data_IF_796661388159
#
_entry.id   IF_796661388159
#
_cell.length_a   1.000
_cell.length_b   1.000
_cell.length_c   1.000
_cell.angle_alpha   90.00
_cell.angle_beta   90.00
_cell.angle_gamma   90.00
#
_symmetry.space_group_name_H-M   'P 1'
#
loop_
_entity.id
_entity.type
_entity.pdbx_description
1 polymer ?
#
# COMPACT_ATOMS: atom_id res chain seq x y z
N UNK A 1 -3.16 22.58 -5.67
CA UNK A 1 -3.66 21.64 -6.31
C UNK A 1 -2.20 20.81 -5.89
N UNK A 2 -2.01 19.84 -5.79
CA UNK A 2 -0.56 18.67 -5.07
C UNK A 2 0.20 19.29 -6.01
N UNK A 3 0.48 19.50 -7.09
CA UNK A 3 1.68 19.68 -8.24
C UNK A 3 2.26 21.36 -7.33
N UNK A 4 1.53 22.26 -7.12
CA UNK A 4 1.45 23.45 -6.27
C UNK A 4 2.19 23.41 -5.03
N UNK A 5 1.55 22.45 -4.14
CA UNK A 5 1.49 22.19 -3.01
C UNK A 5 3.43 21.48 -3.06
N UNK A 6 3.63 20.88 -3.70
CA UNK A 6 4.97 20.05 -4.09
C UNK A 6 5.92 21.09 -4.30
N UNK A 7 5.54 22.46 -4.97
CA UNK A 7 6.27 23.41 -5.22
C UNK A 7 6.87 24.64 -4.18
N UNK A 8 5.36 24.55 -3.35
CA UNK A 8 5.81 25.16 -2.05
C UNK A 8 6.64 24.51 -0.71
N UNK A 9 6.06 23.71 -0.78
CA UNK A 9 6.76 22.65 0.14
C UNK A 9 7.75 21.06 -0.65
N UNK A 10 9.24 21.52 -0.83
CA UNK A 10 9.56 20.97 -1.95
C UNK A 10 9.76 19.38 -0.63
N UNK A 11 9.38 17.91 -1.43
CA UNK A 11 10.16 17.21 -0.72
C UNK A 11 10.69 16.40 -1.19
N UNK A 12 11.71 15.67 0.10
CA UNK A 12 13.14 15.13 -0.49
C UNK A 12 12.83 13.78 -0.04
N UNK A 13 13.41 12.41 -0.99
CA UNK A 13 13.39 11.48 -0.78
C UNK A 13 13.26 10.24 -1.92
N UNK A 14 14.09 9.19 -1.84
CA UNK A 14 13.68 8.14 -2.73
C UNK A 14 12.14 7.37 -3.08
N UNK A 15 11.42 7.11 -1.74
CA UNK A 15 10.66 6.00 -1.39
C UNK A 15 9.31 7.02 -0.56
N UNK A 16 8.02 7.11 -1.85
CA UNK A 16 6.93 7.36 -1.52
C UNK A 16 5.55 6.95 -1.95
N UNK A 17 4.37 7.06 -1.43
CA UNK A 17 3.01 6.44 -1.83
C UNK A 17 2.59 7.42 -1.84
N UNK A 18 1.38 7.68 -2.91
CA UNK A 18 0.81 8.85 -3.26
C UNK A 18 -1.30 8.53 -3.77
N UNK A 19 -2.05 9.14 -3.00
CA UNK A 19 -3.35 8.70 -3.46
C UNK A 19 -4.29 9.70 -4.18
N UNK A 20 -5.07 9.37 -4.63
CA UNK A 20 -6.18 10.57 -4.77
C UNK A 20 -7.66 9.43 -4.36
N UNK A 21 -7.68 9.81 -3.36
CA UNK A 21 -9.33 9.29 -2.15
C UNK A 21 -10.64 9.63 -2.96
N UNK A 22 -11.43 8.18 -3.12
CA UNK A 22 -12.75 8.76 -3.37
C UNK A 22 -13.45 8.34 -2.58
N UNK A 23 -14.13 9.31 -1.31
CA UNK A 23 -14.75 8.92 -0.43
C UNK A 23 -15.70 7.52 -0.11
N UNK A 24 -15.76 6.57 0.77
CA UNK A 24 -16.86 5.57 0.91
C UNK A 24 -16.86 5.58 2.25
N UNK A 25 -15.72 5.93 3.18
CA UNK A 25 -15.98 5.49 4.38
C UNK A 25 -15.62 6.98 5.22
N UNK A 26 -16.05 7.82 6.07
CA UNK A 26 -15.77 9.06 6.61
C UNK A 26 -15.85 10.40 5.59
N UNK A 27 -16.17 11.37 5.93
CA UNK A 27 -16.35 12.29 4.68
C UNK A 27 -15.21 12.93 3.75
N UNK A 28 -15.28 13.84 2.97
CA UNK A 28 -14.35 14.17 1.70
C UNK A 28 -13.35 15.15 2.80
N UNK A 29 -12.48 14.99 3.44
CA UNK A 29 -11.53 15.82 4.56
C UNK A 29 -10.29 15.65 4.77
N UNK A 30 -8.97 16.83 4.74
CA UNK A 30 -7.63 16.58 4.86
C UNK A 30 -7.32 14.96 5.63
N UNK A 31 -8.23 15.48 7.15
CA UNK A 31 -7.44 14.17 8.20
C UNK A 31 -8.16 12.90 7.70
N UNK A 32 -9.34 12.61 6.65
CA UNK A 32 -9.53 11.20 6.17
C UNK A 32 -9.26 11.38 4.64
N UNK A 33 -8.18 12.05 3.98
CA UNK A 33 -7.03 12.10 3.04
C UNK A 33 -6.13 10.88 3.26
N UNK A 34 -5.90 10.42 2.21
CA UNK A 34 -4.62 9.36 2.37
C UNK A 34 -3.49 9.91 1.91
N UNK A 35 -2.06 9.49 2.63
CA UNK A 35 -1.93 8.41 3.47
C UNK A 35 -2.23 8.89 4.72
N UNK A 36 -2.79 7.42 5.69
CA UNK A 36 -3.12 7.36 6.78
C UNK A 36 -1.60 6.48 7.11
N UNK A 37 -1.16 7.25 8.61
CA UNK A 37 -0.45 6.32 9.32
C UNK A 37 -0.66 6.01 10.72
N UNK A 38 0.07 5.19 11.15
CA UNK A 38 0.51 4.85 12.75
C UNK A 38 1.64 4.92 13.21
N UNK A 39 2.10 5.71 13.67
CA UNK A 39 3.64 5.96 14.20
C UNK A 39 4.75 5.89 12.64
N UNK A 40 5.15 5.09 12.53
CA UNK A 40 5.93 4.81 11.50
C UNK A 40 5.62 3.94 10.33
N UNK A 41 4.38 3.36 10.31
CA UNK A 41 3.62 3.05 9.15
C UNK A 41 2.87 3.80 8.41
N UNK A 42 2.84 3.67 7.25
CA UNK A 42 2.40 4.74 6.13
C UNK A 42 1.70 3.91 5.28
N UNK A 43 0.55 4.42 4.87
CA UNK A 43 -0.43 3.04 4.32
C UNK A 43 -1.67 3.97 3.04
N UNK A 44 -1.57 3.82 2.18
CA UNK A 44 -2.46 3.69 0.93
C UNK A 44 -3.46 2.58 0.44
N UNK A 45 -4.73 2.50 0.39
CA UNK A 45 -5.47 1.93 0.32
C UNK A 45 -6.79 2.37 -0.75
N UNK A 46 -7.22 0.92 -1.69
CA UNK A 46 -8.30 1.49 -2.54
C UNK A 46 -8.99 0.36 -2.35
N UNK A 47 -10.91 0.39 -2.59
CA UNK A 47 -11.83 -0.49 -2.16
C UNK A 47 -11.74 -0.27 -0.66
N UNK A 48 -13.07 -0.95 0.28
CA UNK A 48 -12.89 -1.24 1.00
C UNK A 48 -13.01 -2.44 1.91
N UNK A 49 -12.64 -2.27 3.37
CA UNK A 49 -12.51 -2.93 4.41
C UNK A 49 -14.00 -3.26 5.36
N UNK A 50 -14.41 -4.05 4.90
CA UNK A 50 -15.48 -4.37 5.27
C UNK A 50 -16.14 -4.42 7.03
N UNK A 51 -14.56 -5.26 6.96
CA UNK A 51 -14.66 -5.32 9.02
C UNK A 51 -13.88 -4.67 9.63
N UNK A 52 -14.10 -3.32 9.16
CA UNK A 52 -13.45 -2.11 9.88
C UNK A 52 -13.38 -1.92 11.34
N UNK A 53 -15.18 -2.21 11.69
CA UNK A 53 -15.64 -1.17 13.17
C UNK A 53 -15.32 -2.76 13.68
N UNK A 54 -15.39 -4.24 14.31
CA UNK A 54 -14.38 -5.07 14.95
C UNK A 54 -13.09 -4.83 14.76
N UNK A 55 -12.45 -4.63 14.15
CA UNK A 55 -11.00 -4.39 14.13
C UNK A 55 -10.71 -3.36 14.22
N UNK A 56 -11.10 -1.70 14.48
CA UNK A 56 -11.21 -0.37 15.01
C UNK A 56 -11.27 -0.55 16.64
N UNK A 57 -12.58 -1.24 16.83
CA UNK A 57 -12.86 -1.65 18.34
C UNK A 57 -11.72 -2.41 19.14
N UNK A 58 -11.44 -3.53 18.21
CA UNK A 58 -9.86 -4.24 18.76
C UNK A 58 -8.59 -3.40 19.19
N UNK A 59 -8.08 -2.57 17.98
CA UNK A 59 -7.27 -1.88 18.19
C UNK A 59 -7.03 -0.35 18.96
N UNK A 60 -8.30 -0.38 19.37
CA UNK A 60 -8.60 0.92 20.14
C UNK A 60 -8.70 0.38 21.70
N UNK A 61 -9.10 -0.97 21.95
CA UNK A 61 -8.90 -2.04 22.99
C UNK A 61 -7.27 -2.02 23.42
N UNK A 62 -6.38 -1.78 22.42
CA UNK A 62 -5.07 -2.16 22.23
C UNK A 62 -4.48 -0.72 22.50
N UNK A 63 -5.46 0.09 23.01
CA UNK A 63 -4.46 1.61 23.07
C UNK A 63 -3.95 2.75 21.93
N UNK A 64 -4.66 2.19 20.64
CA UNK A 64 -4.91 3.06 19.57
C UNK A 64 -5.67 4.04 19.85
N UNK A 65 -5.61 5.30 19.24
CA UNK A 65 -6.03 6.26 19.11
C UNK A 65 -6.72 6.06 17.38
N UNK A 66 -8.11 6.34 17.19
CA UNK A 66 -8.16 6.98 15.77
C UNK A 66 -8.53 8.13 15.30
N UNK A 67 -7.74 8.71 14.77
CA UNK A 67 -8.50 10.28 14.27
C UNK A 67 -8.82 10.92 12.96
N UNK A 68 -9.07 9.48 12.43
CA UNK A 68 -9.86 9.29 11.17
C UNK A 68 -11.24 8.66 11.35
N UNK A 69 -12.21 8.72 10.35
CA UNK A 69 -13.34 8.09 9.65
C UNK A 69 -13.46 7.12 8.89
N UNK A 70 -12.01 6.59 8.75
CA UNK A 70 -11.70 5.68 7.23
C UNK A 70 -11.93 4.38 7.83
N UNK A 71 -11.97 3.79 6.98
CA UNK A 71 -11.79 2.27 7.09
C UNK A 71 -10.42 1.78 7.08
N UNK A 72 -9.57 2.74 5.65
CA UNK A 72 -7.90 2.43 6.06
C UNK A 72 -6.91 2.50 6.87
N UNK A 73 -7.40 3.28 8.04
CA UNK A 73 -6.67 3.50 8.98
C UNK A 73 -6.28 2.33 10.62
N UNK A 74 -7.53 1.31 9.66
CA UNK A 74 -7.55 0.16 10.47
C UNK A 74 -6.23 -0.47 10.43
N UNK A 75 -5.95 -0.48 9.23
CA UNK A 75 -4.91 -1.09 8.06
C UNK A 75 -3.51 -0.61 9.08
N UNK A 76 -3.32 0.41 9.30
CA UNK A 76 -2.16 1.31 9.49
C UNK A 76 -1.57 0.71 10.96
N UNK A 77 -2.87 0.88 12.04
CA UNK A 77 -2.67 0.28 13.27
C UNK A 77 -2.56 -0.94 13.16
N UNK A 78 -3.08 -1.45 12.16
CA UNK A 78 -3.19 -3.62 12.39
C UNK A 78 -1.78 -3.78 12.17
N UNK A 79 -1.39 -3.15 11.02
CA UNK A 79 0.64 -3.46 10.60
C UNK A 79 1.29 -3.07 11.80
N UNK A 80 0.92 -2.04 12.26
CA UNK A 80 1.81 -1.45 13.38
C UNK A 80 1.57 -2.24 14.72
N UNK A 81 0.53 -2.62 15.18
CA UNK A 81 0.37 -4.03 16.11
C UNK A 81 0.56 -5.28 15.57
N UNK A 82 0.64 -5.84 14.48
CA UNK A 82 1.50 -6.57 14.24
C UNK A 82 3.12 -6.92 14.06
N UNK A 83 3.75 -5.65 13.76
CA UNK A 83 4.86 -5.61 13.70
C UNK A 83 5.46 -5.85 15.56
N UNK A 84 4.79 -4.86 16.29
CA UNK A 84 5.31 -4.53 17.79
C UNK A 84 5.21 -6.28 18.02
N UNK A 85 4.36 -7.04 17.76
CA UNK A 85 4.98 -8.88 18.00
C UNK A 85 6.09 -9.16 17.70
N UNK A 86 7.07 -8.74 16.72
CA UNK A 86 8.60 -8.56 16.10
C UNK A 86 8.20 -9.43 14.62
N UNK A 87 9.29 -9.00 14.42
CA UNK A 87 9.67 -9.65 12.72
C UNK A 87 9.66 -8.41 12.12
N UNK A 88 9.88 -8.99 10.61
CA UNK A 88 9.82 -7.79 9.53
C UNK A 88 8.86 -7.55 9.10
N UNK A 89 8.68 -5.61 8.66
CA UNK A 89 7.08 -5.53 7.49
C UNK A 89 6.65 -6.28 7.20
N UNK A 90 7.04 -7.19 6.50
CA UNK A 90 6.86 -8.15 5.60
C UNK A 90 5.61 -9.29 6.54
N UNK A 91 6.54 -9.54 7.37
CA UNK A 91 5.84 -10.47 7.98
C UNK A 91 4.87 -10.26 8.96
N UNK A 92 4.78 -8.87 9.39
CA UNK A 92 3.52 -8.37 9.80
C UNK A 92 2.41 -8.34 8.87
N UNK A 93 2.66 -7.83 7.78
CA UNK A 93 1.69 -7.27 6.27
C UNK A 93 1.43 -8.94 6.39
N UNK A 94 2.03 -9.90 6.40
CA UNK A 94 1.37 -11.34 6.07
C UNK A 94 0.16 -12.24 7.57
N UNK A 95 0.83 -11.52 8.76
CA UNK A 95 -0.18 -11.47 9.78
C UNK A 95 -1.63 -10.83 9.45
N UNK A 96 -1.27 -9.31 9.27
CA UNK A 96 -2.72 -8.42 8.87
C UNK A 96 -3.39 -9.04 7.63
N UNK A 97 -2.70 -9.26 7.15
CA UNK A 97 -3.67 -9.37 5.62
C UNK A 97 -5.04 -10.48 5.79
N UNK A 98 -4.69 -11.51 6.41
CA UNK A 98 -5.71 -12.77 6.99
C UNK A 98 -6.90 -12.10 7.84
N UNK A 99 -6.60 -10.96 8.61
CA UNK A 99 -7.29 -10.66 9.67
C UNK A 99 -8.59 -9.14 8.99
N UNK A 100 -8.11 -8.89 7.26
CA UNK A 100 -8.89 -8.03 6.76
C UNK A 100 -10.27 -8.30 6.00
N UNK A 101 -10.96 -8.19 6.04
CA UNK A 101 -12.25 -8.83 4.62
C UNK A 101 -12.58 -7.20 3.78
N UNK A 102 -13.31 -8.05 2.57
CA UNK A 102 -13.23 -7.05 1.43
C UNK A 102 -12.68 -7.08 0.40
N UNK A 103 -12.98 -6.34 -0.75
CA UNK A 103 -12.14 -6.23 -1.85
C UNK A 103 -11.31 -4.85 -1.39
N UNK A 104 -9.57 -5.12 -1.92
CA UNK A 104 -8.89 -4.11 -1.48
C UNK A 104 -7.96 -4.38 -2.47
N UNK A 105 -6.99 -2.64 -2.43
CA UNK A 105 -5.18 -2.92 -2.87
C UNK A 105 -4.83 -2.33 -1.92
N UNK A 106 -3.39 -2.46 -1.41
CA UNK A 106 -3.17 -1.01 -0.44
C UNK A 106 -1.79 -1.32 -0.57
N UNK A 107 -0.97 -0.26 -0.52
CA UNK A 107 0.68 0.10 0.17
C UNK A 107 0.62 0.24 0.80
N UNK A 108 2.22 -0.30 1.60
CA UNK A 108 2.44 -0.06 3.30
C UNK A 108 3.84 0.06 2.67
N UNK A 109 4.78 1.24 3.62
CA UNK A 109 5.84 1.26 4.25
C UNK A 109 5.76 1.71 5.93
N UNK A 110 7.30 1.59 5.76
CA UNK A 110 7.38 1.52 7.15
C UNK A 110 9.04 3.02 6.96
N UNK A 111 8.77 4.04 7.86
CA UNK A 111 9.60 5.25 8.08
C UNK A 111 11.21 4.40 8.34
N UNK A 112 11.32 4.01 8.70
CA UNK A 112 12.09 3.45 9.28
C UNK A 112 12.59 2.32 8.90
N UNK A 113 12.56 1.94 7.72
CA UNK A 113 13.32 0.95 7.00
C UNK A 113 12.97 1.40 5.57
N UNK A 114 13.11 2.95 4.81
CA UNK A 114 12.56 3.41 3.56
C UNK A 114 12.88 2.42 2.56
N UNK A 115 13.90 1.27 2.40
CA UNK A 115 14.50 0.50 1.39
C UNK A 115 13.29 -0.56 0.89
N UNK A 116 12.03 -0.39 1.85
CA UNK A 116 11.03 -1.59 1.77
C UNK A 116 9.51 -1.00 1.68
N UNK A 117 9.04 -1.23 0.50
CA UNK A 117 7.64 -1.05 -0.28
C UNK A 117 6.84 -2.49 0.04
N UNK A 118 5.88 -2.60 0.97
CA UNK A 118 4.94 -4.05 0.07
C UNK A 118 3.44 -3.20 -0.53
N UNK A 119 3.30 -4.36 -0.84
CA UNK A 119 1.64 -4.39 -1.49
C UNK A 119 0.78 -5.79 -1.44
N UNK A 120 -0.19 -5.48 -1.13
CA UNK A 120 -1.22 -6.28 -1.17
C UNK A 120 -2.51 -6.13 -1.81
N UNK A 121 -2.46 -7.12 -3.01
CA UNK A 121 -3.78 -7.45 -3.67
C UNK A 121 -5.13 -8.19 -3.07
N UNK A 122 -6.16 -7.50 -2.92
CA UNK A 122 -7.44 -8.54 -2.75
C UNK A 122 -8.75 -7.60 -3.32
N UNK A 123 -8.79 -8.27 -4.76
CA UNK A 123 -9.92 -7.60 -4.74
C UNK A 123 -9.49 -6.04 -5.97
N UNK A 124 -8.41 -5.35 -5.47
CA UNK A 124 -8.28 -4.00 -6.55
C UNK A 124 -7.02 -4.27 -6.89
N UNK A 125 -6.52 -3.88 -8.25
CA UNK A 125 -5.98 -4.19 -8.93
C UNK A 125 -4.45 -3.41 -8.31
N UNK A 126 -3.30 -3.83 -8.49
CA UNK A 126 -2.00 -3.30 -8.70
C UNK A 126 -1.06 -3.78 -9.69
N UNK A 127 -0.13 -3.07 -10.24
CA UNK A 127 0.68 -2.95 -11.46
C UNK A 127 1.49 -2.53 -10.85
N UNK A 128 3.20 -3.43 -11.08
CA UNK A 128 4.29 -2.71 -10.92
C UNK A 128 4.87 -2.11 -11.96
N UNK A 129 5.34 -0.78 -11.95
CA UNK A 129 6.15 -1.05 -12.97
C UNK A 129 8.13 -1.19 -12.96
N UNK A 130 8.67 -1.46 -13.28
CA UNK A 130 9.96 -1.68 -13.72
C UNK A 130 10.87 -0.60 -14.45
N UNK A 131 11.55 0.23 -13.59
CA UNK A 131 12.43 0.82 -14.14
C UNK A 131 13.81 1.01 -13.82
N UNK A 132 14.61 1.48 -14.36
CA UNK A 132 16.15 1.10 -14.55
C UNK A 132 16.70 2.23 -13.22
N UNK A 133 17.24 0.90 -12.21
CA UNK A 133 17.85 0.97 -10.56
C UNK A 133 16.22 1.76 -9.63
N UNK A 134 15.05 1.98 -10.36
CA UNK A 134 14.07 2.21 -9.65
C UNK A 134 13.01 1.40 -9.79
N UNK A 135 11.61 0.60 -9.33
CA UNK A 135 10.86 0.59 -9.34
C UNK A 135 8.94 0.94 -8.82
N UNK A 136 8.23 1.27 -9.14
CA UNK A 136 6.95 1.79 -9.25
C UNK A 136 6.01 0.52 -8.85
N UNK A 137 4.76 0.99 -8.06
CA UNK A 137 3.33 0.85 -8.38
C UNK A 137 2.46 1.12 -8.13
N UNK A 138 1.14 1.02 -9.00
CA UNK A 138 0.25 2.08 -8.89
C UNK A 138 -1.50 0.89 -9.39
N UNK A 139 -2.37 1.20 -9.12
CA UNK A 139 -3.55 0.96 -9.06
C UNK A 139 -3.96 0.72 -10.92
N UNK A 140 -3.33 1.59 -11.69
CA UNK A 140 -3.51 1.60 -13.29
C UNK A 140 -1.72 1.69 -13.81
N UNK A 141 -2.06 0.96 -14.73
CA UNK A 141 -1.03 0.98 -15.57
C UNK A 141 -0.24 2.63 -16.06
N UNK A 142 -1.57 3.38 -16.41
CA UNK A 142 -1.21 4.31 -16.95
C UNK A 142 -0.64 5.64 -16.26
N UNK A 143 -1.07 5.63 -15.00
CA UNK A 143 0.15 6.67 -13.97
C UNK A 143 1.51 6.36 -14.45
N UNK A 144 1.69 4.85 -14.84
CA UNK A 144 3.22 4.44 -14.77
C UNK A 144 4.14 5.04 -16.53
N UNK A 145 3.13 4.94 -17.56
CA UNK A 145 3.65 5.51 -18.75
C UNK A 145 4.76 6.26 -18.77
N UNK A 146 4.73 7.45 -18.14
CA UNK A 146 5.45 8.72 -18.21
C UNK A 146 6.85 7.84 -18.09
N UNK A 147 7.15 6.73 -17.06
CA UNK A 147 8.52 6.21 -16.42
C UNK A 147 8.84 5.32 -16.23
N UNK A 148 8.03 4.29 -17.39
CA UNK A 148 8.52 2.89 -17.60
C UNK A 148 6.91 2.45 -18.61
N UNK A 149 7.45 1.60 -19.36
CA UNK A 149 6.52 0.59 -20.35
C UNK A 149 6.74 -1.25 -20.02
N UNK A 150 7.69 -1.43 -18.82
CA UNK A 150 7.74 -2.64 -18.42
C UNK A 150 6.85 -3.02 -17.34
N UNK A 151 5.94 -4.26 -17.43
CA UNK A 151 4.81 -4.21 -15.91
C UNK A 151 4.73 -5.31 -15.91
N UNK A 152 4.59 -5.65 -13.99
CA UNK A 152 4.34 -7.16 -13.46
C UNK A 152 3.24 -6.95 -12.95
N UNK A 153 1.83 -7.65 -13.37
CA UNK A 153 0.95 -7.50 -13.23
C UNK A 153 0.38 -8.49 -12.04
N UNK A 154 0.05 -8.01 -10.40
CA UNK A 154 -0.13 -8.51 -9.40
C UNK A 154 -1.37 -9.49 -9.38
N UNK A 155 -1.46 -10.83 -8.92
CA UNK A 155 -2.50 -11.65 -8.67
C UNK A 155 -3.20 -11.76 -7.57
N UNK A 156 -4.45 -11.87 -7.38
CA UNK A 156 -5.46 -12.26 -6.15
C UNK A 156 -4.13 -12.97 -5.09
N UNK A 157 -3.80 -12.17 -4.16
CA UNK A 157 -2.90 -12.94 -3.21
C UNK A 157 -1.48 -12.23 -3.09
N UNK A 158 -1.38 -11.89 -3.98
CA UNK A 158 0.15 -11.26 -4.28
C UNK A 158 1.03 -10.43 -3.67
N UNK A 159 2.17 -10.61 -2.67
CA UNK A 159 2.67 -9.44 -2.32
C UNK A 159 4.46 -9.50 -2.32
N UNK A 160 4.45 -8.42 -2.98
CA UNK A 160 5.78 -8.41 -3.12
C UNK A 160 6.57 -8.27 -1.67
N UNK A 161 7.78 -9.02 -1.56
CA UNK A 161 8.82 -8.57 -0.62
C UNK A 161 9.43 -7.16 -0.49
N UNK A 162 9.72 -6.63 -1.70
CA UNK A 162 9.97 -5.01 -1.58
C UNK A 162 9.64 -4.73 -3.30
N UNK A 163 9.72 -3.46 -3.46
CA UNK A 163 9.83 -3.07 -4.65
C UNK A 163 11.26 -2.50 -5.01
N UNK A 164 12.36 -2.90 -4.54
CA UNK A 164 13.45 -3.00 -4.23
C UNK A 164 13.78 -3.88 -5.73
N UNK A 165 14.90 -3.39 -6.59
CA UNK A 165 15.50 -4.57 -7.62
C UNK A 165 16.32 -5.61 -7.17
N UNK A 166 16.05 -6.71 -7.10
CA UNK A 166 15.29 -7.41 -7.43
C UNK A 166 13.75 -7.14 -7.26
N UNK A 167 12.95 -6.93 -7.85
CA UNK A 167 10.99 -7.63 -7.12
C UNK A 167 11.07 -8.96 -7.14
N UNK A 168 10.77 -9.15 -6.28
CA UNK A 168 10.30 -11.00 -5.57
C UNK A 168 8.76 -10.93 -5.26
N UNK A 169 8.19 -11.42 -6.07
CA UNK A 169 6.83 -11.96 -5.21
C UNK A 169 6.89 -13.43 -4.66
N UNK A 170 5.34 -13.07 -4.15
CA UNK A 170 5.44 -14.30 -2.99
C UNK A 170 3.50 -14.16 -2.98
N UNK A 171 3.11 -16.02 -2.82
CA UNK A 171 1.88 -15.93 -2.99
C UNK A 171 1.37 -15.81 -1.37
N UNK A 172 0.03 -16.13 -1.01
CA UNK A 172 -0.58 -15.99 -0.03
C UNK A 172 0.28 -17.18 1.24
N UNK A 173 0.98 -18.07 0.34
CA UNK A 173 1.10 -19.44 1.44
C UNK A 173 2.86 -18.84 1.99
N UNK A 174 3.19 -17.90 1.14
CA UNK A 174 4.22 -17.12 1.71
C UNK A 174 5.51 -17.66 0.59
N UNK A 175 4.95 -18.29 -0.61
CA UNK A 175 5.89 -19.20 -1.21
C UNK A 175 6.32 -18.07 -2.58
N UNK A 176 7.67 -18.19 -2.96
CA UNK A 176 8.06 -17.68 -3.74
C UNK A 176 7.29 -17.61 -5.31
N UNK A 177 6.60 -16.56 -6.04
CA UNK A 177 5.82 -17.08 -7.77
C UNK A 177 6.66 -16.06 -8.42
N UNK A 178 6.62 -16.33 -9.75
CA UNK A 178 6.93 -15.70 -10.73
C UNK A 178 5.79 -15.16 -11.33
N UNK A 179 5.71 -14.08 -11.53
CA UNK A 179 4.66 -13.51 -12.79
C UNK A 179 5.26 -13.14 -13.85
N UNK A 180 4.49 -12.64 -15.00
CA UNK A 180 5.18 -12.56 -16.27
C UNK A 180 5.19 -11.13 -16.51
N UNK A 181 6.93 -10.53 -17.19
CA UNK A 181 6.75 -9.05 -17.11
C UNK A 181 5.86 -8.85 -19.04
N UNK A 182 5.08 -7.90 -18.79
CA UNK A 182 4.29 -7.30 -19.98
C UNK A 182 5.33 -6.01 -20.36
N UNK A 183 5.57 -5.64 -21.86
CA UNK A 183 6.16 -4.65 -22.71
C UNK A 183 4.88 -4.31 -23.58
N UNK A 184 4.52 -2.92 -23.26
CA UNK A 184 3.30 -2.03 -24.02
C UNK A 184 4.39 -1.53 -24.97
N UNK A 185 4.04 -1.57 -25.84
CA UNK A 185 4.90 -1.22 -27.11
C UNK A 185 4.28 0.22 -27.58
N UNK A 186 3.04 0.50 -27.29
CA UNK A 186 1.94 2.14 -27.56
C UNK A 186 1.38 2.36 -27.10
N UNK A 187 0.93 3.53 -26.26
CA UNK A 187 -0.48 4.15 -26.25
C UNK A 187 -1.24 4.24 -27.25
N UNK A 188 -2.27 3.45 -27.69
CA UNK A 188 -3.47 3.94 -28.72
C UNK A 188 -3.95 5.17 -27.95
#
# INVERSE_FOLDING_TARGET
MLAQAVEEQPLHGGTGIAHTRWATHGEPSESNAHPHVSEHIVVVHNGIIENHEPLRALLQSRGYVFVTETDTEVIAHLVHWELEQGGTLREAVLRAIPQLRGAYGTVIMDTRDPGTLLAARSGSPLVIGLGMGENFIASDQLALLPVTRRFIFLEEGDMPKSLAAPVVIFDKSGAEVKRQEIRIQSAV
#
